data_IF_002622440785
#
_entry.id   IF_002622440785
#
_cell.length_a   1.000
_cell.length_b   1.000
_cell.length_c   1.000
_cell.angle_alpha   90.00
_cell.angle_beta   90.00
_cell.angle_gamma   90.00
#
_symmetry.space_group_name_H-M   'P 1'
#
loop_
_entity.id
_entity.type
_entity.pdbx_description
1 polymer ?
#
# COMPACT_ATOMS: atom_id res chain seq x y z
N UNK A 1 12.25 19.72 0.93
CA UNK A 1 11.52 20.63 1.82
C UNK A 1 9.92 20.56 1.72
N UNK A 2 9.21 19.92 1.02
CA UNK A 2 7.82 19.43 0.27
C UNK A 2 7.40 18.30 2.04
N UNK A 3 8.47 17.30 2.00
CA UNK A 3 7.46 16.76 2.61
C UNK A 3 7.79 17.02 3.91
N UNK A 4 8.82 18.16 3.94
CA UNK A 4 8.60 18.61 5.87
C UNK A 4 7.32 19.78 6.04
N UNK A 5 6.97 19.93 4.56
CA UNK A 5 5.66 21.01 4.98
C UNK A 5 4.79 20.09 5.08
N UNK A 6 4.75 18.61 4.24
CA UNK A 6 3.55 17.82 4.33
C UNK A 6 2.94 17.27 5.60
N UNK A 7 4.01 16.50 6.43
CA UNK A 7 4.20 16.54 7.89
C UNK A 7 3.91 17.21 8.45
N UNK A 8 4.53 18.26 8.80
CA UNK A 8 3.95 19.69 9.72
C UNK A 8 2.96 20.32 9.27
N UNK A 9 2.48 20.26 8.62
CA UNK A 9 1.70 21.34 7.96
C UNK A 9 0.03 20.79 7.92
N UNK A 10 0.09 18.96 7.78
CA UNK A 10 -1.32 18.39 7.39
C UNK A 10 -1.12 17.21 8.36
N UNK A 11 -2.05 16.84 8.36
CA UNK A 11 -3.03 15.35 9.27
C UNK A 11 -1.94 14.72 8.93
N UNK A 12 -0.93 14.52 7.87
CA UNK A 12 -0.57 13.05 7.62
C UNK A 12 0.95 12.85 8.53
N UNK A 13 1.15 14.00 9.32
CA UNK A 13 1.81 13.69 10.64
C UNK A 13 1.36 12.68 11.54
N UNK A 14 0.26 12.50 11.30
CA UNK A 14 -0.54 11.46 12.25
C UNK A 14 -0.59 10.19 11.81
N UNK A 15 0.04 9.51 10.60
CA UNK A 15 0.41 8.68 9.83
C UNK A 15 1.35 7.94 10.49
N UNK A 16 2.62 8.88 10.88
CA UNK A 16 3.77 8.68 12.03
C UNK A 16 3.67 7.82 13.59
N UNK A 17 2.06 8.11 13.52
CA UNK A 17 1.80 7.54 14.68
C UNK A 17 1.38 6.29 14.54
N UNK A 18 1.16 5.50 13.12
CA UNK A 18 0.25 3.86 13.35
C UNK A 18 1.45 3.16 13.75
N UNK A 19 2.84 2.88 13.89
CA UNK A 19 3.49 1.98 14.62
C UNK A 19 3.51 1.74 16.01
N UNK A 20 3.02 2.91 16.99
CA UNK A 20 1.82 3.15 18.07
C UNK A 20 0.62 2.84 18.08
N UNK A 21 -0.25 2.90 17.31
CA UNK A 21 -1.58 2.47 16.90
C UNK A 21 -1.25 0.43 16.60
N UNK A 22 -0.27 -0.20 16.32
CA UNK A 22 -0.26 -1.44 16.11
C UNK A 22 0.43 -1.73 17.30
N UNK A 23 1.27 -1.29 17.59
CA UNK A 23 1.76 -1.75 19.09
C UNK A 23 0.86 -1.58 20.34
N UNK A 24 -0.04 -1.16 20.54
CA UNK A 24 -1.41 -0.80 21.34
C UNK A 24 -2.18 -1.86 20.85
N UNK A 25 -2.26 -1.98 19.75
CA UNK A 25 -3.50 -2.92 19.47
C UNK A 25 -2.65 -4.51 20.08
N UNK A 26 -1.10 -5.07 19.84
CA UNK A 26 -0.85 -6.01 20.13
C UNK A 26 -0.71 -5.87 21.24
N UNK A 27 -0.38 -4.91 22.87
CA UNK A 27 -0.87 -5.02 24.12
C UNK A 27 -2.39 -4.90 24.13
N UNK A 28 -3.51 -4.90 23.64
CA UNK A 28 -4.02 -5.36 23.62
C UNK A 28 -4.96 -6.93 23.58
N UNK A 29 -4.46 -7.20 22.38
CA UNK A 29 -4.68 -8.94 21.77
C UNK A 29 -3.74 -9.69 23.28
N UNK A 30 -2.62 -9.25 23.76
CA UNK A 30 -1.76 -10.51 24.73
C UNK A 30 -2.72 -9.86 25.99
N UNK A 31 -3.31 -8.80 26.24
CA UNK A 31 -4.10 -9.21 27.61
C UNK A 31 -5.93 -9.67 27.44
N UNK A 32 -6.60 -10.03 26.26
CA UNK A 32 -7.58 -10.20 26.02
C UNK A 32 -7.57 -10.94 24.44
N UNK A 33 -6.99 -11.73 23.86
CA UNK A 33 -7.11 -12.60 22.97
C UNK A 33 -8.08 -12.29 21.72
N UNK A 34 -9.64 -12.15 22.28
CA UNK A 34 -10.60 -12.03 21.78
C UNK A 34 -10.78 -10.20 20.99
N UNK A 35 -10.27 -9.46 21.20
CA UNK A 35 -10.05 -8.31 20.68
C UNK A 35 -9.38 -8.14 19.30
N UNK A 36 -10.30 -8.44 18.06
CA UNK A 36 -9.83 -8.12 16.83
C UNK A 36 -9.40 -6.62 16.83
N UNK A 37 -8.55 -6.76 15.36
CA UNK A 37 -8.60 -5.24 14.99
C UNK A 37 -9.44 -4.28 14.42
N UNK A 38 -10.00 -4.58 14.28
CA UNK A 38 -11.79 -3.87 13.65
C UNK A 38 -11.93 -3.77 15.43
N UNK A 39 -12.34 -4.20 16.30
CA UNK A 39 -12.91 -3.93 17.90
C UNK A 39 -12.19 -3.43 18.20
N UNK A 40 -10.78 -3.15 18.12
CA UNK A 40 -10.19 -2.05 18.61
C UNK A 40 -9.99 -0.97 18.06
N UNK A 41 -9.91 -0.90 17.06
CA UNK A 41 -10.69 0.79 16.46
C UNK A 41 -12.06 1.08 16.45
N UNK A 42 -12.91 -0.22 16.24
CA UNK A 42 -14.31 0.53 16.92
C UNK A 42 -14.11 1.16 18.61
N UNK A 43 -13.18 0.38 19.52
CA UNK A 43 -12.96 1.09 20.80
C UNK A 43 -12.87 2.21 20.82
N UNK A 44 -11.39 2.46 19.99
CA UNK A 44 -11.29 3.80 20.09
C UNK A 44 -11.27 5.31 19.29
N UNK A 45 -12.23 4.57 18.32
CA UNK A 45 -12.48 5.56 17.26
C UNK A 45 -14.37 6.05 17.08
N UNK A 46 -14.70 4.65 17.67
CA UNK A 46 -15.94 5.25 17.55
C UNK A 46 -16.86 5.28 19.10
N UNK A 47 -16.32 4.89 19.49
CA UNK A 47 -17.04 4.37 20.97
C UNK A 47 -16.39 5.69 21.75
N UNK A 48 -15.01 6.14 21.40
CA UNK A 48 -14.31 7.03 22.17
C UNK A 48 -13.55 7.06 23.30
N UNK A 49 -13.93 5.69 23.92
CA UNK A 49 -13.37 5.10 25.38
C UNK A 49 -13.73 3.83 25.51
N UNK A 50 -13.16 3.05 26.11
CA UNK A 50 -12.48 1.29 26.30
C UNK A 50 -12.93 1.38 27.72
N UNK A 51 -13.27 2.21 28.47
CA UNK A 51 -13.95 1.99 29.74
C UNK A 51 -12.98 1.84 30.61
N UNK A 52 -11.95 1.97 30.56
CA UNK A 52 -11.13 1.89 31.41
C UNK A 52 -10.15 3.36 31.47
N UNK A 53 -9.65 4.03 32.65
CA UNK A 53 -8.87 5.00 32.98
C UNK A 53 -7.56 4.81 33.12
N UNK A 54 -7.27 3.51 32.57
CA UNK A 54 -5.57 3.24 32.93
C UNK A 54 -4.67 3.72 31.75
N UNK A 55 -5.36 3.50 30.60
CA UNK A 55 -4.52 3.75 29.71
C UNK A 55 -4.64 5.16 28.63
N UNK A 56 -5.41 5.98 29.39
CA UNK A 56 -6.12 6.88 28.57
C UNK A 56 -5.05 7.81 27.68
N UNK A 57 -3.36 8.11 28.79
CA UNK A 57 -2.01 8.70 28.24
C UNK A 57 -2.16 7.88 27.07
N UNK A 58 -2.10 6.29 26.57
CA UNK A 58 -1.56 5.96 26.01
C UNK A 58 -2.53 6.13 24.52
N UNK A 59 -4.27 6.31 24.90
CA UNK A 59 -5.03 6.65 24.00
C UNK A 59 -4.78 7.95 22.92
N UNK A 60 -4.50 8.74 24.25
CA UNK A 60 -4.37 9.93 23.76
C UNK A 60 -3.21 10.62 22.65
N UNK A 61 -1.71 9.51 22.45
CA UNK A 61 -1.65 9.52 21.28
C UNK A 61 -1.34 8.65 20.27
N UNK A 62 -2.47 7.76 20.01
CA UNK A 62 -3.06 7.04 18.91
C UNK A 62 -3.00 8.29 17.70
N UNK A 63 -3.14 7.90 16.51
CA UNK A 63 -3.16 8.74 15.27
C UNK A 63 -4.91 9.45 15.26
N UNK A 64 -4.88 10.57 14.94
CA UNK A 64 -5.85 10.92 15.11
C UNK A 64 -6.99 10.70 16.37
N UNK A 65 -6.62 9.96 17.35
CA UNK A 65 -7.52 10.43 18.66
C UNK A 65 -8.79 11.32 18.67
N UNK A 66 -8.14 12.74 18.69
CA UNK A 66 -8.93 13.62 18.66
C UNK A 66 -9.29 14.80 17.94
N UNK A 67 -9.99 13.32 16.83
CA UNK A 67 -10.56 14.53 15.48
C UNK A 67 -11.77 15.40 15.84
N UNK A 68 -12.75 14.91 16.92
CA UNK A 68 -13.74 15.87 17.42
C UNK A 68 -13.44 17.01 17.51
N UNK A 69 -11.81 17.88 17.81
CA UNK A 69 -12.21 19.20 17.81
C UNK A 69 -11.05 20.10 17.01
N UNK A 70 -11.05 19.32 16.06
CA UNK A 70 -10.03 19.96 14.78
C UNK A 70 -10.30 19.53 13.75
N UNK A 71 -11.49 20.57 12.74
CA UNK A 71 -11.47 20.14 10.73
C UNK A 71 -10.77 21.33 10.58
N UNK A 72 -9.09 21.15 10.61
CA UNK A 72 -8.17 22.33 9.60
C UNK A 72 -8.16 21.57 8.82
N UNK A 73 -8.51 21.56 7.29
CA UNK A 73 -7.66 21.54 6.55
C UNK A 73 -6.89 21.99 5.73
N UNK A 74 -5.90 21.79 5.60
CA UNK A 74 -4.07 22.10 5.38
C UNK A 74 -4.09 22.20 3.78
N UNK A 75 -4.21 22.68 3.19
CA UNK A 75 -4.22 23.04 1.61
C UNK A 75 -2.38 23.21 1.53
N UNK A 76 -1.63 22.52 1.14
CA UNK A 76 -0.30 22.69 0.56
C UNK A 76 -0.61 23.10 -0.71
N UNK A 77 -0.30 24.57 -1.40
CA UNK A 77 -0.02 24.48 -2.80
C UNK A 77 1.44 24.49 -3.18
N UNK A 78 1.84 23.49 -3.72
CA UNK A 78 3.22 23.21 -4.24
C UNK A 78 3.43 23.76 -5.57
N UNK A 79 4.23 24.31 -5.91
CA UNK A 79 4.87 25.13 -7.05
C UNK A 79 5.15 23.94 -8.24
N UNK A 80 4.48 24.18 -9.65
CA UNK A 80 4.08 22.94 -10.57
C UNK A 80 5.28 22.11 -10.52
N UNK A 81 5.16 20.77 -10.61
CA UNK A 81 5.81 19.85 -11.17
C UNK A 81 6.36 19.91 -12.19
N UNK A 82 7.79 20.01 -12.49
CA UNK A 82 8.66 19.97 -13.47
C UNK A 82 8.28 18.66 -14.35
N UNK A 83 7.43 18.96 -15.37
CA UNK A 83 7.46 17.35 -16.09
C UNK A 83 8.93 17.38 -16.88
N UNK A 84 8.72 16.01 -16.49
CA UNK A 84 10.64 15.25 -17.21
C UNK A 84 9.87 14.31 -18.04
N UNK A 85 10.49 14.52 -19.65
CA UNK A 85 10.10 13.56 -20.29
C UNK A 85 11.32 12.19 -20.66
N UNK A 86 10.19 11.34 -19.81
CA UNK A 86 11.23 9.65 -19.61
C UNK A 86 11.64 9.34 -21.41
N UNK A 87 12.60 10.08 -21.88
CA UNK A 87 12.82 8.82 -23.51
C UNK A 87 13.90 7.84 -22.63
N UNK A 88 12.59 6.59 -22.68
CA UNK A 88 13.38 5.17 -23.33
C UNK A 88 13.94 5.23 -24.35
N UNK A 89 15.72 5.04 -24.20
CA UNK A 89 16.39 5.15 -25.32
C UNK A 89 17.17 3.39 -25.03
N UNK A 90 15.49 2.56 -25.59
CA UNK A 90 15.93 0.98 -25.80
C UNK A 90 16.07 1.16 -27.09
N UNK A 91 17.67 0.01 -27.24
CA UNK A 91 17.99 -0.23 -28.52
C UNK A 91 17.53 -1.62 -28.63
N UNK A 92 16.48 -2.06 -29.09
CA UNK A 92 15.77 -3.38 -29.61
C UNK A 92 16.81 -3.66 -30.91
N UNK A 93 17.70 -4.57 -30.57
CA UNK A 93 18.02 -5.10 -31.72
C UNK A 93 17.83 -6.42 -31.79
N UNK A 94 16.99 -6.63 -33.08
CA UNK A 94 16.67 -7.90 -33.50
C UNK A 94 17.57 -8.89 -33.95
N UNK A 95 17.72 -9.36 -33.05
CA UNK A 95 18.83 -11.00 -33.26
C UNK A 95 17.73 -11.75 -33.95
N UNK A 96 18.58 -11.32 -35.43
CA UNK A 96 17.68 -12.47 -36.43
C UNK A 96 18.40 -13.49 -36.20
N UNK A 97 17.70 -14.46 -35.74
CA UNK A 97 17.61 -15.86 -35.50
C UNK A 97 17.15 -16.15 -36.43
N UNK A 98 18.04 -16.58 -37.38
CA UNK A 98 17.79 -17.37 -38.80
C UNK A 98 17.96 -18.51 -38.76
N UNK A 99 17.00 -19.54 -38.27
CA UNK A 99 17.40 -20.91 -38.37
C UNK A 99 16.80 -20.64 -40.43
N UNK A 100 18.12 -21.14 -40.62
CA UNK A 100 18.24 -21.90 -41.99
C UNK A 100 17.48 -22.85 -41.89
N UNK A 101 16.07 -22.69 -42.12
CA UNK A 101 15.29 -24.09 -42.67
C UNK A 101 15.94 -24.78 -44.01
N UNK A 102 16.35 -25.61 -43.49
CA UNK A 102 17.19 -26.52 -44.68
C UNK A 102 15.70 -27.29 -45.21
N UNK A 103 15.81 -26.91 -46.40
CA UNK A 103 14.33 -27.66 -47.65
C UNK A 103 14.49 -28.39 -47.33
N UNK A 104 14.15 -29.49 -46.34
CA UNK A 104 13.81 -30.99 -46.26
C UNK A 104 12.90 -31.66 -45.77
N UNK A 105 12.44 -31.86 -46.03
CA UNK A 105 10.45 -32.42 -46.14
C UNK A 105 10.32 -32.62 -44.69
N UNK A 106 9.17 -31.84 -44.52
CA UNK A 106 8.16 -31.88 -43.63
C UNK A 106 7.88 -33.15 -43.43
N UNK A 107 8.02 -33.71 -41.85
CA UNK A 107 7.64 -34.66 -41.66
C UNK A 107 6.01 -35.18 -41.31
N UNK A 108 5.18 -35.88 -41.83
CA UNK A 108 4.02 -35.64 -42.02
C UNK A 108 3.14 -35.43 -40.63
N UNK A 109 3.47 -35.69 -39.32
CA UNK A 109 3.65 -35.78 -38.02
C UNK A 109 3.63 -34.46 -37.69
N UNK A 110 3.75 -33.17 -38.07
CA UNK A 110 3.87 -31.76 -37.56
C UNK A 110 2.32 -31.16 -37.78
N UNK A 111 1.74 -31.80 -38.22
CA UNK A 111 0.09 -31.37 -38.46
C UNK A 111 -0.74 -32.25 -37.51
N UNK A 112 -0.05 -33.40 -36.89
CA UNK A 112 -0.07 -33.75 -35.77
C UNK A 112 -0.32 -33.04 -34.33
N UNK A 113 0.58 -32.07 -34.30
CA UNK A 113 1.29 -31.65 -32.59
C UNK A 113 0.23 -30.60 -32.17
N UNK A 114 -0.61 -29.97 -32.92
CA UNK A 114 -1.90 -29.03 -32.29
C UNK A 114 -3.20 -30.09 -32.36
N UNK A 115 -3.32 -31.23 -32.84
CA UNK A 115 -4.67 -31.45 -32.63
C UNK A 115 -5.35 -31.81 -31.36
N UNK A 116 -6.77 -31.53 -31.27
CA UNK A 116 -7.33 -31.36 -29.76
C UNK A 116 -7.59 -33.01 -29.46
N UNK A 117 -7.10 -33.25 -28.69
CA UNK A 117 -7.62 -34.58 -27.81
C UNK A 117 -8.73 -35.12 -28.05
N UNK A 118 -8.67 -36.89 -28.74
CA UNK A 118 -10.19 -37.48 -29.36
C UNK A 118 -10.30 -38.15 -27.91
N UNK A 119 -11.73 -38.10 -27.86
CA UNK A 119 -12.40 -38.60 -26.71
C UNK A 119 -12.40 -40.34 -26.66
#
# INVERSE_FOLDING_TARGET
MAAIHLLGNTELGELLKIPRLISHYQQHRCSDSSVGFIDFIVMHYVSGDDGTSADNRDDEQLPCHNIKQQHSFAQTLSPASRLYDITLNYQFQPNLFGAKQQEGFLSGHVSLILQPPRV
#
